data_IF_365311214578
#
_entry.id   IF_365311214578
#
_cell.length_a   1.000
_cell.length_b   1.000
_cell.length_c   1.000
_cell.angle_alpha   90.00
_cell.angle_beta   90.00
_cell.angle_gamma   90.00
#
_symmetry.space_group_name_H-M   'P 1'
#
loop_
_entity.id
_entity.type
_entity.pdbx_description
1 polymer ?
#
# COMPACT_ATOMS: atom_id res chain seq x y z
N UNK A 1 -5.64 37.09 7.83
CA UNK A 1 -4.72 35.87 9.10
C UNK A 1 -4.90 34.83 8.62
N UNK A 2 -4.14 34.04 8.02
CA UNK A 2 -4.39 32.36 7.86
C UNK A 2 -4.81 31.94 8.89
N UNK A 3 -6.17 31.01 8.47
CA UNK A 3 -6.76 29.51 8.56
C UNK A 3 -5.99 28.67 8.11
N UNK A 4 -4.56 28.45 8.84
CA UNK A 4 -3.61 27.59 8.32
C UNK A 4 -4.33 26.06 8.54
N UNK A 5 -5.21 25.65 7.94
CA UNK A 5 -5.79 24.50 8.13
C UNK A 5 -5.31 23.65 7.26
N UNK A 6 -4.14 22.59 7.57
CA UNK A 6 -3.24 21.72 7.40
C UNK A 6 -3.87 20.27 7.33
N UNK A 7 -4.91 20.54 5.80
CA UNK A 7 -5.64 19.23 5.48
C UNK A 7 -4.83 17.96 5.73
N UNK A 8 -4.26 17.06 6.51
CA UNK A 8 -3.49 16.03 6.37
C UNK A 8 -4.00 15.30 5.53
N UNK A 9 -2.72 14.62 4.78
CA UNK A 9 -3.21 14.04 3.39
C UNK A 9 -3.41 12.49 3.51
N UNK A 10 -4.44 11.75 3.49
CA UNK A 10 -4.72 10.74 3.45
C UNK A 10 -3.88 9.56 3.20
N UNK A 11 -3.64 8.32 4.12
CA UNK A 11 -2.52 7.19 3.86
C UNK A 11 -2.41 7.13 2.52
N UNK A 12 -2.94 7.11 1.54
CA UNK A 12 -3.02 6.52 0.47
C UNK A 12 -2.27 7.92 -0.87
N UNK A 13 -2.63 9.09 0.15
CA UNK A 13 -1.78 10.29 -0.60
C UNK A 13 0.22 10.11 -0.17
N UNK A 14 -0.05 9.81 1.39
CA UNK A 14 1.37 9.74 2.21
C UNK A 14 2.35 9.02 1.43
N UNK A 15 1.73 7.91 1.28
CA UNK A 15 2.65 6.50 0.42
C UNK A 15 2.54 7.44 -1.07
N UNK A 16 1.75 7.50 -1.47
CA UNK A 16 1.92 8.14 -3.38
C UNK A 16 3.16 9.44 -2.82
N UNK A 17 3.20 10.22 -1.86
CA UNK A 17 4.47 11.35 -1.97
C UNK A 17 5.77 10.70 -1.46
N UNK A 18 5.68 9.53 -0.56
CA UNK A 18 6.88 8.83 -0.22
C UNK A 18 7.65 7.98 -1.22
N UNK A 19 6.78 8.02 -2.36
CA UNK A 19 7.28 6.75 -3.73
C UNK A 19 7.90 7.90 -4.70
N UNK A 20 7.28 9.12 -4.59
CA UNK A 20 7.59 9.99 -5.82
C UNK A 20 8.93 10.69 -4.75
N UNK A 21 9.28 10.74 -3.72
CA UNK A 21 10.19 11.19 -3.43
C UNK A 21 11.39 10.38 -3.27
N UNK A 22 11.07 8.99 -3.67
CA UNK A 22 11.97 7.93 -2.97
C UNK A 22 12.83 7.96 -4.98
N UNK A 23 11.76 8.20 -5.91
CA UNK A 23 11.75 7.91 -7.52
C UNK A 23 12.87 8.63 -7.75
N UNK A 24 12.40 10.09 -7.58
CA UNK A 24 13.08 11.64 -7.31
C UNK A 24 15.08 11.16 -6.85
N UNK A 25 15.12 10.74 -5.31
CA UNK A 25 16.00 10.02 -5.01
C UNK A 25 17.33 9.23 -5.94
N UNK A 26 16.62 7.88 -5.97
CA UNK A 26 17.29 7.14 -6.87
C UNK A 26 17.23 8.00 -8.32
N UNK A 27 16.85 8.39 -9.36
CA UNK A 27 16.79 9.30 -10.12
C UNK A 27 18.30 10.55 -9.67
N UNK A 28 18.40 11.13 -8.99
CA UNK A 28 20.08 11.75 -8.33
C UNK A 28 20.82 11.38 -8.06
N UNK A 29 20.31 9.64 -7.25
CA UNK A 29 22.20 9.31 -6.91
C UNK A 29 22.85 8.57 -7.81
N UNK A 30 21.69 7.72 -8.66
CA UNK A 30 22.03 6.90 -9.78
C UNK A 30 22.26 7.07 -11.04
N UNK A 31 20.91 7.97 -11.29
CA UNK A 31 20.84 8.81 -12.84
C UNK A 31 20.94 7.64 -13.73
N UNK A 32 22.29 7.96 -14.98
CA UNK A 32 22.48 7.30 -15.98
C UNK A 32 23.59 6.14 -15.55
N UNK A 33 23.60 6.36 -14.03
CA UNK A 33 24.79 5.33 -13.44
C UNK A 33 24.14 3.55 -13.50
N UNK A 34 22.94 3.61 -13.32
CA UNK A 34 22.28 2.18 -12.86
C UNK A 34 21.09 2.35 -13.66
N UNK A 35 21.25 0.93 -14.72
CA UNK A 35 19.99 0.92 -15.33
C UNK A 35 18.69 0.92 -15.15
N UNK A 36 17.64 1.57 -15.71
CA UNK A 36 16.72 1.84 -15.91
C UNK A 36 15.73 0.73 -14.84
N UNK A 37 16.03 -0.67 -15.71
CA UNK A 37 15.36 -1.87 -14.85
C UNK A 37 15.99 -1.98 -13.59
N UNK A 38 17.07 -1.80 -12.77
CA UNK A 38 17.55 -1.82 -11.88
C UNK A 38 17.11 -0.63 -10.69
N UNK A 39 16.90 0.34 -11.40
CA UNK A 39 15.85 1.62 -10.61
C UNK A 39 14.76 1.52 -10.04
N UNK A 40 14.03 0.72 -11.07
CA UNK A 40 12.45 0.47 -11.02
C UNK A 40 12.28 -1.11 -10.00
N UNK A 41 13.06 -1.63 -9.72
CA UNK A 41 13.44 -2.75 -8.85
C UNK A 41 13.85 -2.35 -7.26
N UNK A 42 14.81 -1.15 -7.55
CA UNK A 42 14.59 -0.67 -5.98
C UNK A 42 13.97 0.00 -5.57
N UNK A 43 12.76 0.70 -6.27
CA UNK A 43 11.99 1.49 -6.12
C UNK A 43 10.29 0.34 -5.87
N UNK A 44 10.79 -0.56 -5.99
CA UNK A 44 9.61 -2.07 -5.77
C UNK A 44 9.56 -2.52 -4.63
N UNK A 45 11.07 -2.84 -4.33
CA UNK A 45 11.30 -2.76 -2.52
C UNK A 45 11.19 -1.92 -1.57
N UNK A 46 11.74 -0.69 -2.13
CA UNK A 46 11.29 0.42 -1.22
C UNK A 46 9.93 0.51 -1.04
N UNK A 47 8.95 0.57 -1.86
CA UNK A 47 7.65 0.60 -1.89
C UNK A 47 6.96 -0.91 -1.15
N UNK A 48 7.55 -1.91 -1.39
CA UNK A 48 7.57 -2.93 -0.95
C UNK A 48 7.76 -3.26 0.67
N UNK A 49 8.44 -2.49 1.01
CA UNK A 49 9.27 -2.13 2.55
C UNK A 49 7.83 -1.46 3.62
N UNK A 50 7.71 -0.18 2.87
CA UNK A 50 6.71 1.03 2.95
C UNK A 50 5.51 0.36 2.98
N UNK A 51 5.02 -0.71 2.82
CA UNK A 51 3.93 -1.33 2.53
C UNK A 51 3.70 -2.15 3.18
N UNK A 52 4.39 -3.26 3.68
CA UNK A 52 4.56 -4.33 4.20
C UNK A 52 3.75 -3.85 5.68
N UNK A 53 4.35 -2.83 6.34
CA UNK A 53 3.92 -2.58 7.92
C UNK A 53 2.77 -2.26 7.84
N UNK A 54 2.02 -1.43 6.69
CA UNK A 54 0.43 -0.91 6.65
C UNK A 54 0.08 -2.55 6.12
N UNK A 55 0.04 -3.28 5.66
CA UNK A 55 -0.66 -4.23 4.90
C UNK A 55 -0.26 -5.28 5.66
N UNK A 56 0.57 -5.41 6.63
CA UNK A 56 1.05 -6.29 8.19
C UNK A 56 -0.15 -7.69 7.95
N UNK A 57 -1.14 -7.12 8.33
CA UNK A 57 -3.21 -8.20 8.21
C UNK A 57 -3.76 -8.10 6.69
N UNK A 58 -3.00 -7.78 5.69
CA UNK A 58 -3.68 -8.26 4.54
C UNK A 58 -3.20 -9.22 3.96
N UNK A 59 -3.92 -10.35 2.67
CA UNK A 59 -3.18 -11.59 2.08
C UNK A 59 -2.87 -10.79 1.57
N UNK A 60 -1.35 -11.79 0.70
CA UNK A 60 -0.44 -11.58 -0.24
C UNK A 60 -1.17 -10.70 -1.51
N UNK A 61 -2.09 -11.23 -1.85
CA UNK A 61 -2.48 -10.82 -3.39
C UNK A 61 -2.94 -9.35 -3.10
N UNK A 62 -3.76 -8.72 -1.64
CA UNK A 62 -3.87 -7.58 -1.55
C UNK A 62 -2.88 -7.08 -1.50
N UNK A 63 -2.10 -7.06 -0.90
CA UNK A 63 -0.94 -6.20 -0.59
C UNK A 63 -0.09 -6.07 -2.15
N UNK A 64 -0.03 -7.13 -2.95
CA UNK A 64 0.66 -6.98 -4.57
C UNK A 64 -0.17 -6.08 -5.89
N UNK A 65 -1.73 -6.44 -5.01
CA UNK A 65 -2.41 -5.28 -5.69
C UNK A 65 -2.16 -3.64 -5.58
N UNK A 66 -1.89 -3.63 -4.56
CA UNK A 66 -1.57 -1.99 -3.51
C UNK A 66 -0.30 -1.68 -4.22
N UNK A 67 0.63 -2.47 -4.30
CA UNK A 67 2.54 -2.60 -4.59
C UNK A 67 2.09 -1.89 -5.98
N UNK A 68 1.07 -2.56 -6.93
CA UNK A 68 0.80 -2.44 -8.36
C UNK A 68 0.27 -1.83 -8.71
N UNK A 69 -0.74 -0.81 -7.89
CA UNK A 69 -1.35 -0.04 -7.59
C UNK A 69 -0.45 1.74 -7.73
N UNK A 70 0.23 1.70 -6.72
CA UNK A 70 1.39 2.55 -6.36
C UNK A 70 2.28 2.69 -7.80
N UNK A 71 2.75 1.62 -7.94
CA UNK A 71 3.78 1.59 -8.99
C UNK A 71 3.01 1.97 -10.07
N UNK A 72 2.16 2.01 -10.52
CA UNK A 72 1.81 2.29 -11.64
C UNK A 72 1.24 4.08 -12.07
N UNK A 73 1.37 4.64 -10.62
CA UNK A 73 1.55 6.23 -11.19
C UNK A 73 2.58 6.95 -11.41
N UNK A 74 3.65 6.09 -11.54
CA UNK A 74 4.78 6.67 -11.81
C UNK A 74 5.65 5.46 -13.15
N UNK A 75 4.72 4.53 -13.28
CA UNK A 75 5.76 3.45 -14.01
C UNK A 75 4.63 3.25 -15.16
N UNK A 76 4.97 2.63 -16.03
CA UNK A 76 4.00 1.95 -17.47
C UNK A 76 3.66 0.49 -16.69
N UNK A 77 2.92 -0.05 -17.08
CA UNK A 77 2.20 -1.28 -16.86
C UNK A 77 3.38 -2.00 -17.24
N UNK A 78 3.82 -2.38 -18.38
CA UNK A 78 5.15 -3.04 -18.42
C UNK A 78 6.43 -3.06 -17.66
N UNK A 79 6.96 -1.79 -17.17
CA UNK A 79 7.90 -1.89 -16.34
C UNK A 79 7.53 -1.83 -14.97
N UNK A 80 6.21 -1.97 -14.49
CA UNK A 80 6.10 -2.28 -13.09
C UNK A 80 5.96 -3.66 -13.08
N UNK A 81 5.18 -4.88 -14.12
CA UNK A 81 5.22 -6.03 -14.24
C UNK A 81 6.58 -6.39 -14.08
N UNK A 82 7.90 -5.55 -14.91
CA UNK A 82 8.97 -6.20 -14.97
C UNK A 82 9.63 -6.22 -13.53
N UNK A 83 9.57 -4.84 -12.96
CA UNK A 83 9.97 -4.54 -11.35
C UNK A 83 9.68 -5.59 -10.86
N UNK A 84 8.42 -5.95 -10.71
CA UNK A 84 8.20 -7.05 -9.62
C UNK A 84 7.95 -8.58 -10.00
N UNK A 85 9.22 -8.48 -11.26
CA UNK A 85 9.04 -10.28 -11.74
C UNK A 85 10.66 -10.53 -11.87
N UNK A 86 11.66 -9.24 -11.70
CA UNK A 86 12.62 -8.93 -11.64
C UNK A 86 13.77 -10.05 -10.17
N UNK A 87 14.62 -10.78 -10.96
CA UNK A 87 15.36 -11.38 -9.70
C UNK A 87 16.93 -10.73 -10.19
N UNK A 88 17.62 -10.85 -9.10
CA UNK A 88 18.69 -10.10 -9.63
C UNK A 88 19.95 -11.05 -9.98
N UNK A 89 20.59 -10.80 -10.87
CA UNK A 89 21.55 -11.68 -11.15
C UNK A 89 22.58 -12.31 -10.33
N UNK A 90 23.12 -13.45 -10.73
CA UNK A 90 23.96 -13.95 -9.74
C UNK A 90 25.17 -13.43 -9.70
N UNK A 91 25.48 -13.00 -8.76
CA UNK A 91 26.60 -12.56 -8.88
C UNK A 91 26.75 -10.93 -8.55
N UNK A 92 25.36 -10.56 -8.81
CA UNK A 92 24.64 -9.09 -8.48
C UNK A 92 24.87 -8.39 -6.98
N UNK A 93 26.13 -8.44 -6.29
CA UNK A 93 26.01 -8.23 -4.87
C UNK A 93 25.88 -7.01 -4.43
N UNK A 94 25.74 -5.85 -5.69
CA UNK A 94 25.85 -4.77 -4.92
C UNK A 94 23.88 -4.30 -5.55
N UNK A 95 23.24 -4.76 -5.93
CA UNK A 95 21.90 -5.15 -6.49
C UNK A 95 21.32 -5.46 -5.15
N UNK A 96 21.71 -6.69 -4.93
CA UNK A 96 21.06 -7.51 -3.36
C UNK A 96 21.52 -6.76 -2.31
N UNK A 97 22.57 -6.11 -1.78
CA UNK A 97 22.63 -5.44 -0.99
C UNK A 97 22.20 -4.04 -0.67
N UNK A 98 21.95 -3.27 -1.77
CA UNK A 98 21.20 -2.00 -2.00
C UNK A 98 19.86 -2.30 -1.80
N UNK A 99 18.94 -3.59 -2.52
CA UNK A 99 17.75 -4.01 -2.45
C UNK A 99 17.35 -4.13 -0.73
N UNK A 100 17.85 -4.77 0.19
CA UNK A 100 17.64 -4.66 1.62
C UNK A 100 17.57 -3.44 2.49
N UNK A 101 18.72 -2.79 1.63
CA UNK A 101 18.83 -1.05 2.42
C UNK A 101 17.50 -0.21 1.91
N UNK A 102 17.80 -0.68 0.71
CA UNK A 102 16.24 0.37 0.54
C UNK A 102 14.50 -0.37 1.04
N UNK A 103 14.67 -1.30 0.78
CA UNK A 103 13.40 -1.97 2.08
C UNK A 103 13.38 -1.34 3.16
N UNK A 104 14.39 -1.84 4.12
CA UNK A 104 14.81 -1.28 5.45
C UNK A 104 14.19 -0.11 5.69
N UNK A 105 14.92 0.69 4.60
CA UNK A 105 13.92 2.03 4.49
C UNK A 105 12.78 2.38 4.51
N UNK A 106 12.08 1.82 3.50
CA UNK A 106 10.68 1.53 3.35
C UNK A 106 10.26 1.24 4.39
N UNK A 107 10.34 0.11 5.36
CA UNK A 107 9.71 -0.48 6.62
C UNK A 107 9.85 1.04 7.08
N UNK A 108 10.66 1.86 7.81
CA UNK A 108 10.92 2.16 8.90
C UNK A 108 10.36 3.77 8.17
N UNK A 109 10.20 3.80 7.31
CA UNK A 109 8.90 4.78 7.05
C UNK A 109 7.52 4.37 7.31
N UNK A 110 7.10 3.47 7.16
CA UNK A 110 5.81 2.53 6.84
C UNK A 110 5.39 2.47 8.31
N UNK A 111 6.37 2.13 9.25
CA UNK A 111 6.05 2.71 10.73
C UNK A 111 5.89 3.87 11.51
N UNK A 112 7.09 4.69 10.76
CA UNK A 112 6.47 6.53 10.91
C UNK A 112 5.29 6.76 10.57
N UNK A 113 4.62 6.72 9.56
CA UNK A 113 3.51 7.06 8.94
C UNK A 113 2.39 6.31 9.84
N UNK A 114 2.58 4.73 10.91
CA UNK A 114 1.70 4.13 11.40
C UNK A 114 1.48 5.14 12.72
N UNK A 115 2.71 5.46 13.17
CA UNK A 115 3.02 5.81 14.81
C UNK A 115 2.50 7.32 14.09
N UNK A 116 2.03 8.08 13.49
CA UNK A 116 1.56 9.45 13.17
C UNK A 116 0.13 9.29 12.97
N UNK A 117 -0.46 8.19 13.09
CA UNK A 117 -1.95 8.15 13.81
C UNK A 117 -2.81 8.91 12.81
N UNK A 118 -3.13 8.16 11.94
CA UNK A 118 -4.50 8.31 10.85
C UNK A 118 -5.07 7.19 11.01
N UNK A 119 -6.67 6.82 11.57
CA UNK A 119 -7.36 5.63 11.34
C UNK A 119 -7.46 5.26 9.77
N UNK A 120 -6.73 4.10 9.53
CA UNK A 120 -6.57 3.65 8.31
C UNK A 120 -7.70 3.06 7.26
N UNK A 121 -8.64 4.10 7.14
CA UNK A 121 -9.23 3.46 6.23
C UNK A 121 -8.82 3.29 4.78
N UNK A 122 -8.01 2.19 4.41
CA UNK A 122 -7.31 1.78 3.16
C UNK A 122 -8.65 1.81 1.75
N UNK A 123 -8.78 2.88 1.12
CA UNK A 123 -9.34 3.73 0.10
C UNK A 123 -9.46 2.39 -1.04
N UNK A 124 -9.11 1.67 -1.27
CA UNK A 124 -8.89 0.82 -2.38
C UNK A 124 -10.26 0.04 -2.47
N UNK A 125 -11.07 -0.08 -3.39
CA UNK A 125 -11.97 -0.80 -3.94
C UNK A 125 -11.70 -2.06 -4.53
N UNK A 126 -11.50 -3.02 -4.22
CA UNK A 126 -11.33 -4.34 -4.85
C UNK A 126 -12.23 -4.60 -5.90
N UNK A 127 -11.93 -4.18 -7.20
CA UNK A 127 -12.55 -4.30 -8.94
C UNK A 127 -13.32 -5.71 -8.67
N UNK A 128 -13.15 -6.77 -7.74
CA UNK A 128 -14.44 -8.18 -7.60
C UNK A 128 -14.85 -7.84 -6.63
N UNK A 129 -15.40 -7.30 -5.48
CA UNK A 129 -15.85 -7.19 -4.68
C UNK A 129 -17.57 -7.10 -4.53
N UNK A 130 -18.04 -7.31 -5.87
CA UNK A 130 -19.70 -7.51 -5.94
C UNK A 130 -19.43 -8.80 -6.83
N UNK A 131 -19.91 -9.64 -5.69
CA UNK A 131 -20.52 -11.03 -5.80
C UNK A 131 -20.36 -12.08 -4.79
N UNK A 132 -20.79 -11.91 -3.43
CA UNK A 132 -21.37 -12.42 -2.90
C UNK A 132 -22.69 -11.70 -1.98
N UNK A 133 -23.98 -12.21 -2.63
CA UNK A 133 -25.56 -12.11 -2.44
C UNK A 133 -25.73 -11.74 -1.41
N UNK A 134 -26.49 -10.28 -1.28
CA UNK A 134 -27.26 -10.31 -0.71
C UNK A 134 -28.29 -10.55 0.42
N UNK A 135 -28.24 -11.65 1.11
CA UNK A 135 -29.26 -12.35 2.13
C UNK A 135 -29.25 -11.35 3.47
N UNK A 136 -30.86 -10.95 2.40
CA UNK A 136 -31.28 -9.93 4.00
C UNK A 136 -31.60 -10.42 4.95
N UNK A 137 -31.65 -10.02 5.97
CA UNK A 137 -31.35 -10.39 7.73
C UNK A 137 -32.93 -10.33 7.66
N UNK A 138 -33.64 -11.26 8.00
CA UNK A 138 -35.63 -11.46 8.26
C UNK A 138 -34.90 -11.13 9.75
N UNK A 139 -35.79 -9.81 9.99
CA UNK A 139 -35.98 -8.95 11.11
C UNK A 139 -36.77 -10.40 11.70
N UNK A 140 -36.55 -10.60 13.08
CA UNK A 140 -36.99 -11.60 13.99
C UNK A 140 -37.59 -10.94 15.03
N UNK A 141 -39.17 -10.43 14.41
CA UNK A 141 -39.98 -9.43 15.24
C UNK A 141 -39.88 -9.89 16.82
N UNK A 142 -39.45 -9.68 17.88
CA UNK A 142 -39.81 -10.15 19.37
C UNK A 142 -41.23 -9.03 19.45
N UNK A 143 -41.93 -10.13 19.52
CA UNK A 143 -43.51 -9.64 19.78
C UNK A 143 -43.52 -9.42 21.47
N UNK A 144 -43.94 -8.87 21.91
CA UNK A 144 -44.48 -8.02 23.69
C UNK A 144 -45.62 -8.72 23.90
N UNK A 145 -45.68 -10.33 24.31
CA UNK A 145 -47.00 -10.28 24.91
C UNK A 145 -47.31 -9.94 26.20
N UNK A 146 -48.09 -9.04 26.08
CA UNK A 146 -48.66 -8.36 27.52
C UNK A 146 -49.51 -9.54 28.11
N UNK A 147 -49.38 -8.84 29.57
CA UNK A 147 -50.28 -9.69 30.71
C UNK A 147 -51.66 -9.93 30.35
N UNK A 148 -52.41 -11.30 30.42
CA UNK A 148 -54.00 -11.05 30.75
C UNK A 148 -53.65 -12.89 31.81
N UNK A 149 -53.54 -12.39 33.10
CA UNK A 149 -54.58 -13.51 34.06
C UNK A 149 -56.54 -13.47 34.00
N UNK A 150 -56.98 -14.29 33.52
CA UNK A 150 -57.74 -14.51 34.56
C UNK A 150 -58.32 -15.66 35.48
N UNK A 151 -58.48 -15.98 36.38
CA UNK A 151 -59.38 -16.13 37.62
C UNK A 151 -59.30 -17.79 38.13
#
# INVERSE_FOLDING_TARGET
MSDDTAIGRGLSEEIGYWLESASRTLDKRYGNGVPQAKQDVLLAHYLYGLTTVIHAKDAPAVHLAAVRSYLGRLLSDERVTRALQAVPEEGDSWLENTLDRVEAIGEKQGHALLARGLDIVIPFPSRHASAAGSAEPAAIERDPLNEALPQ
#
